data_IF_074369427902
#
_entry.id   IF_074369427902
#
_cell.length_a   1.000
_cell.length_b   1.000
_cell.length_c   1.000
_cell.angle_alpha   90.00
_cell.angle_beta   90.00
_cell.angle_gamma   90.00
#
_symmetry.space_group_name_H-M   'P 1'
#
loop_
_entity.id
_entity.type
_entity.pdbx_description
1 polymer ?
#
# COMPACT_ATOMS: atom_id res chain seq x y z
N UNK A 1 -26.43 42.64 -2.58
CA UNK A 1 -24.74 42.19 -2.14
C UNK A 1 -24.17 42.65 -1.29
N UNK A 2 -24.68 41.93 0.31
CA UNK A 2 -24.25 42.48 2.01
C UNK A 2 -22.66 42.94 1.40
N UNK A 3 -22.48 43.69 2.45
CA UNK A 3 -21.09 44.45 2.41
C UNK A 3 -19.99 43.66 3.06
N UNK A 4 -20.83 42.48 3.56
CA UNK A 4 -19.97 41.22 4.16
C UNK A 4 -19.18 40.72 2.91
N UNK A 5 -20.59 39.98 1.80
CA UNK A 5 -19.95 39.46 0.51
C UNK A 5 -19.30 39.88 -0.41
N UNK A 6 -18.97 41.43 0.08
CA UNK A 6 -18.05 41.92 -1.22
C UNK A 6 -16.70 41.86 -0.43
N UNK A 7 -16.89 42.11 0.77
CA UNK A 7 -15.15 42.43 1.88
C UNK A 7 -14.94 40.76 1.37
N UNK A 8 -15.49 39.53 1.86
CA UNK A 8 -14.95 38.34 1.23
C UNK A 8 -14.34 38.37 -0.24
N UNK A 9 -15.55 38.53 -1.20
CA UNK A 9 -14.95 38.43 -2.45
C UNK A 9 -13.60 39.35 -2.93
N UNK A 10 -13.32 40.51 -2.14
CA UNK A 10 -12.23 41.11 -2.18
C UNK A 10 -10.91 40.48 -1.36
N UNK A 11 -10.97 39.90 0.03
CA UNK A 11 -10.22 39.06 -0.16
C UNK A 11 -9.51 37.75 -0.62
N UNK A 12 -10.81 36.89 -1.57
CA UNK A 12 -10.40 36.38 -1.83
C UNK A 12 -9.55 36.29 -3.29
N UNK A 13 -9.90 37.31 -3.88
CA UNK A 13 -9.20 38.15 -5.21
C UNK A 13 -7.64 38.31 -4.60
N UNK A 14 -7.64 39.16 -3.51
CA UNK A 14 -6.10 39.61 -2.98
C UNK A 14 -5.35 38.30 -2.62
N UNK A 15 -6.00 37.00 -2.12
CA UNK A 15 -5.56 35.62 -1.61
C UNK A 15 -4.63 35.10 -2.92
N UNK A 16 -5.79 34.97 -4.20
CA UNK A 16 -5.14 34.45 -5.56
C UNK A 16 -3.83 35.34 -6.27
N UNK A 17 -3.99 36.62 -5.92
CA UNK A 17 -3.45 37.81 -6.80
C UNK A 17 -1.59 37.23 -5.92
N UNK A 18 -1.56 37.30 -4.46
CA UNK A 18 -0.68 37.02 -3.60
C UNK A 18 -0.09 35.97 -3.75
N UNK A 19 -0.71 34.55 -3.96
CA UNK A 19 -0.60 33.14 -3.46
C UNK A 19 -0.56 32.57 -4.98
N UNK A 20 -1.30 32.95 -5.51
CA UNK A 20 -1.47 32.47 -6.79
C UNK A 20 -3.22 32.08 -6.96
N UNK A 21 -3.20 31.28 -8.25
CA UNK A 21 -4.38 30.67 -8.95
C UNK A 21 -5.03 29.64 -7.85
N UNK A 22 -5.90 29.45 -7.69
CA UNK A 22 -6.52 28.22 -6.89
C UNK A 22 -5.73 27.81 -5.48
N UNK A 23 -5.20 28.83 -4.67
CA UNK A 23 -4.38 28.61 -3.33
C UNK A 23 -5.39 28.84 -2.49
N UNK A 24 -6.71 29.24 -2.77
CA UNK A 24 -7.95 28.84 -1.78
C UNK A 24 -9.43 28.56 -2.81
N UNK A 25 -9.97 27.90 -2.73
CA UNK A 25 -11.26 27.18 -3.02
C UNK A 25 -12.24 26.74 -2.11
N UNK A 26 -13.74 26.90 -3.07
CA UNK A 26 -14.97 26.87 -2.31
C UNK A 26 -15.02 24.74 -2.48
N UNK A 27 -15.17 24.21 -1.44
CA UNK A 27 -15.17 22.76 -1.49
C UNK A 27 -16.29 22.46 -2.79
N UNK A 28 -17.08 23.12 -2.77
CA UNK A 28 -18.46 22.33 -3.66
C UNK A 28 -18.38 22.60 -5.26
N UNK A 29 -16.78 23.51 -5.84
CA UNK A 29 -16.48 24.19 -6.65
C UNK A 29 -15.41 23.59 -7.54
N UNK A 30 -15.40 22.43 -6.71
CA UNK A 30 -13.67 22.18 -7.27
C UNK A 30 -13.93 19.99 -7.01
N UNK A 31 -14.05 19.51 -8.25
CA UNK A 31 -13.97 17.92 -7.97
C UNK A 31 -12.86 17.28 -7.45
N UNK A 32 -12.89 17.74 -6.10
CA UNK A 32 -11.33 17.48 -4.96
C UNK A 32 -11.53 15.97 -5.08
N UNK A 33 -13.10 15.80 -5.22
CA UNK A 33 -13.55 13.60 -4.43
C UNK A 33 -12.90 12.80 -5.96
N UNK A 34 -13.09 13.45 -7.25
CA UNK A 34 -13.07 12.33 -8.12
C UNK A 34 -11.75 12.17 -8.54
N UNK A 35 -10.71 13.30 -8.10
CA UNK A 35 -9.32 12.92 -8.72
C UNK A 35 -8.80 12.01 -7.47
N UNK A 36 -9.04 11.27 -6.82
CA UNK A 36 -8.03 10.58 -6.08
C UNK A 36 -8.04 9.32 -7.06
N UNK A 37 -6.23 9.18 -7.18
CA UNK A 37 -5.82 8.17 -8.29
C UNK A 37 -5.53 7.24 -7.06
N UNK A 38 -5.56 5.87 -7.32
CA UNK A 38 -5.04 4.95 -6.16
C UNK A 38 -4.44 3.37 -6.88
N UNK A 39 -3.46 2.88 -6.11
CA UNK A 39 -2.91 1.46 -6.38
C UNK A 39 -3.19 0.64 -5.49
N UNK A 40 -3.81 0.13 -6.60
CA UNK A 40 -4.56 -1.78 -6.30
C UNK A 40 -3.60 -2.32 -5.09
N UNK A 41 -3.56 -2.89 -4.44
CA UNK A 41 -2.36 -3.68 -3.25
C UNK A 41 -2.11 -5.37 -3.48
N UNK A 42 -2.90 -5.56 -5.06
CA UNK A 42 -3.14 -7.18 -5.21
C UNK A 42 -3.83 -7.89 -4.61
N UNK A 43 -4.59 -7.10 -3.28
CA UNK A 43 -5.47 -7.97 -2.85
C UNK A 43 -6.62 -7.55 -2.76
N UNK A 44 -7.49 -8.08 -3.72
CA UNK A 44 -8.85 -7.83 -3.50
C UNK A 44 -9.56 -7.41 -2.37
N UNK A 45 -9.62 -7.89 -1.33
CA UNK A 45 -10.33 -7.80 -0.28
C UNK A 45 -9.64 -6.55 0.28
N UNK A 46 -8.41 -6.37 0.59
CA UNK A 46 -7.89 -5.15 0.79
C UNK A 46 -7.90 -3.57 0.37
N UNK A 47 -8.29 -3.83 -1.06
CA UNK A 47 -8.73 -2.85 -1.87
C UNK A 47 -10.15 -2.74 -1.61
N UNK A 48 -11.03 -3.56 -0.96
CA UNK A 48 -12.53 -3.40 -0.22
C UNK A 48 -12.13 -2.75 0.87
N UNK A 49 -11.73 -3.16 1.51
CA UNK A 49 -11.03 -2.91 2.62
C UNK A 49 -11.11 -1.11 2.86
N UNK A 50 -9.93 -0.66 1.95
CA UNK A 50 -9.50 0.92 2.02
C UNK A 50 -10.87 1.27 1.30
N UNK A 51 -11.92 1.37 1.12
CA UNK A 51 -12.88 1.80 0.31
C UNK A 51 -12.98 2.36 -0.85
N UNK A 52 -12.03 2.58 -1.43
CA UNK A 52 -11.60 3.15 -2.81
C UNK A 52 -10.73 2.54 -3.92
N UNK A 53 -10.52 1.67 -3.51
CA UNK A 53 -9.99 0.66 -4.68
C UNK A 53 -8.72 0.23 -4.43
N UNK A 54 -8.06 0.66 -3.71
CA UNK A 54 -6.39 0.55 -3.67
C UNK A 54 -5.53 2.12 -2.57
N UNK A 55 -4.77 1.71 -2.21
CA UNK A 55 -3.55 2.93 -2.06
C UNK A 55 -3.62 4.20 -2.95
N UNK A 56 -3.60 5.46 -1.74
CA UNK A 56 -4.05 6.61 -2.40
C UNK A 56 -2.74 7.11 -2.45
N UNK A 57 -2.67 7.90 -4.02
CA UNK A 57 -1.44 8.48 -4.82
C UNK A 57 -1.29 9.38 -3.84
N UNK A 58 -0.13 10.17 -3.75
CA UNK A 58 0.32 11.45 -3.52
C UNK A 58 -0.17 11.45 -1.81
N UNK A 59 0.67 10.41 -1.39
CA UNK A 59 0.36 10.21 0.02
C UNK A 59 1.28 9.15 0.77
N UNK A 60 1.41 9.47 2.19
CA UNK A 60 2.04 8.49 2.90
C UNK A 60 1.32 7.16 3.62
N UNK A 61 1.80 6.00 3.35
CA UNK A 61 0.97 5.10 3.91
C UNK A 61 2.14 4.00 4.96
N UNK A 62 2.00 3.56 6.05
CA UNK A 62 2.38 3.08 6.63
C UNK A 62 1.62 1.66 6.95
N UNK A 63 2.43 0.68 6.65
CA UNK A 63 2.40 -1.17 6.69
C UNK A 63 3.52 -1.14 7.78
N UNK A 64 2.79 -2.05 8.82
CA UNK A 64 3.48 -2.35 10.18
C UNK A 64 3.17 -3.86 10.51
N UNK A 65 3.79 -4.46 11.70
CA UNK A 65 3.48 -5.79 11.86
C UNK A 65 4.71 -6.67 12.49
N UNK A 66 4.33 -7.45 12.72
CA UNK A 66 5.05 -8.75 13.58
C UNK A 66 6.44 -9.24 12.25
N UNK A 67 7.51 -9.83 12.44
CA UNK A 67 8.47 -10.35 11.44
C UNK A 67 7.48 -11.40 11.20
N UNK A 68 8.06 -11.54 9.40
CA UNK A 68 7.64 -12.83 8.48
C UNK A 68 5.78 -12.64 8.92
N UNK A 69 5.17 -11.54 8.94
CA UNK A 69 3.94 -11.68 8.79
C UNK A 69 3.31 -10.97 7.12
N UNK A 70 4.01 -10.86 6.49
CA UNK A 70 3.82 -10.79 4.39
C UNK A 70 4.18 -9.26 4.46
N UNK A 71 4.82 -8.31 5.51
CA UNK A 71 4.86 -7.17 5.04
C UNK A 71 5.69 -6.79 3.91
N UNK A 72 6.55 -6.95 3.30
CA UNK A 72 7.56 -7.04 1.96
C UNK A 72 6.99 -7.59 1.40
N UNK A 73 6.09 -8.91 1.17
CA UNK A 73 5.29 -9.65 0.12
C UNK A 73 4.28 -8.35 -0.39
N UNK A 74 3.65 -7.80 0.33
CA UNK A 74 2.07 -6.99 0.27
C UNK A 74 2.90 -5.58 -0.74
N UNK A 75 4.28 -5.20 -0.07
CA UNK A 75 4.71 -4.44 -0.55
C UNK A 75 5.13 -4.72 -2.35
N UNK A 76 5.53 -5.64 -2.72
CA UNK A 76 5.71 -6.52 -3.77
C UNK A 76 5.12 -6.35 -4.68
N UNK A 77 3.77 -7.02 -4.23
CA UNK A 77 2.48 -6.75 -4.62
C UNK A 77 2.34 -5.80 -5.48
N UNK A 78 2.38 -4.54 -4.54
CA UNK A 78 2.27 -3.37 -5.41
C UNK A 78 3.26 -2.60 -6.04
N UNK A 79 4.53 -3.07 -6.00
CA UNK A 79 5.07 -2.30 -6.84
C UNK A 79 5.02 -3.50 -8.33
N UNK A 80 4.29 -4.72 -8.44
CA UNK A 80 4.13 -5.26 -9.37
C UNK A 80 2.50 -3.95 -9.87
N UNK A 81 1.75 -4.27 -9.08
CA UNK A 81 1.01 -3.61 -9.85
C UNK A 81 1.03 -2.08 -10.07
N UNK A 82 1.89 -1.51 -9.64
CA UNK A 82 2.35 0.16 -10.47
C UNK A 82 2.79 0.16 -11.48
N UNK A 83 3.67 -1.06 -12.12
CA UNK A 83 4.72 -1.40 -12.84
C UNK A 83 3.56 -2.21 -14.29
N UNK A 84 2.92 -3.13 -13.72
CA UNK A 84 1.69 -3.09 -14.97
C UNK A 84 1.01 -2.04 -15.42
N UNK A 85 0.57 -0.81 -14.68
CA UNK A 85 0.11 0.54 -15.17
C UNK A 85 1.26 1.27 -15.90
N UNK A 86 2.42 0.76 -16.23
CA UNK A 86 3.62 1.54 -16.80
C UNK A 86 4.08 2.49 -15.97
N UNK A 87 4.28 2.19 -14.46
CA UNK A 87 4.19 3.44 -13.52
C UNK A 87 5.98 3.02 -13.05
N UNK A 88 6.88 3.28 -12.47
CA UNK A 88 8.28 3.18 -12.01
C UNK A 88 8.31 3.54 -10.56
N UNK A 89 8.69 2.19 -10.05
CA UNK A 89 8.36 2.21 -8.50
C UNK A 89 10.25 2.13 -7.84
N UNK A 90 10.32 2.60 -6.82
CA UNK A 90 12.23 2.47 -6.53
C UNK A 90 11.50 2.11 -4.60
N UNK A 91 12.72 1.31 -4.76
CA UNK A 91 12.80 0.45 -3.06
C UNK A 91 13.98 1.18 -2.51
N UNK A 92 13.82 1.37 -1.19
CA UNK A 92 14.80 2.05 -0.52
C UNK A 92 14.96 0.94 0.60
N UNK A 93 16.28 -0.15 0.34
CA UNK A 93 16.55 -1.70 1.52
C UNK A 93 17.37 -1.13 2.28
N UNK A 94 16.93 -0.95 3.34
CA UNK A 94 18.18 -0.35 4.65
C UNK A 94 17.81 -1.50 5.15
N UNK A 95 17.22 -2.68 5.36
CA UNK A 95 17.57 -3.46 5.59
C UNK A 95 18.59 -5.01 4.85
N UNK A 96 19.16 -4.62 3.54
CA UNK A 96 19.39 -5.49 2.69
C UNK A 96 19.05 -6.49 2.92
N UNK A 97 17.94 -7.03 2.17
CA UNK A 97 16.70 -8.37 2.61
C UNK A 97 15.96 -8.36 1.21
N UNK A 98 16.16 -7.70 0.31
CA UNK A 98 15.15 -7.85 -0.74
C UNK A 98 15.73 -8.87 -1.92
N UNK A 99 14.95 -10.06 -2.17
CA UNK A 99 15.03 -11.05 -2.30
C UNK A 99 14.85 -10.95 -4.35
N UNK A 100 15.46 -11.16 -5.25
CA UNK A 100 14.90 -10.36 -6.57
C UNK A 100 14.62 -11.51 -7.36
N UNK A 101 14.39 -12.71 -7.02
CA UNK A 101 13.76 -14.16 -7.32
C UNK A 101 12.98 -14.07 -7.30
N UNK A 102 12.47 -14.08 -5.78
CA UNK A 102 10.85 -13.69 -4.97
C UNK A 102 10.15 -12.63 -5.47
N UNK A 103 11.22 -11.52 -5.59
CA UNK A 103 9.98 -10.20 -6.49
C UNK A 103 9.52 -10.82 -7.59
N UNK A 104 10.42 -10.98 -8.67
CA UNK A 104 9.92 -11.80 -9.97
C UNK A 104 8.62 -12.68 -9.57
N UNK A 105 8.84 -13.57 -8.61
CA UNK A 105 7.81 -14.43 -8.39
C UNK A 105 6.73 -13.90 -7.96
N UNK A 106 6.60 -12.70 -7.78
CA UNK A 106 5.54 -11.88 -7.37
C UNK A 106 5.00 -11.17 -8.97
N UNK A 107 5.62 -10.84 -9.56
CA UNK A 107 5.12 -10.15 -11.01
C UNK A 107 5.99 -9.26 -10.84
N UNK A 108 7.21 -8.77 -10.27
CA UNK A 108 7.86 -7.30 -10.18
C UNK A 108 8.46 -7.49 -11.95
N UNK A 109 8.70 -6.54 -12.10
CA UNK A 109 9.57 -5.97 -13.36
C UNK A 109 11.27 -5.73 -12.72
N UNK A 110 11.73 -6.73 -12.19
CA UNK A 110 13.10 -6.87 -11.35
C UNK A 110 14.04 -5.61 -12.18
N UNK A 111 14.07 -5.97 -13.31
CA UNK A 111 15.52 -5.19 -14.00
C UNK A 111 14.87 -3.30 -14.30
N UNK A 112 13.27 -3.57 -14.37
CA UNK A 112 12.65 -1.83 -14.19
C UNK A 112 12.82 -1.09 -13.21
N UNK A 113 13.13 -2.36 -11.88
CA UNK A 113 12.78 -1.36 -10.49
C UNK A 113 14.13 -0.47 -10.00
N UNK A 114 14.12 0.54 -9.60
CA UNK A 114 14.81 1.24 -9.15
C UNK A 114 15.45 0.33 -7.55
N UNK A 115 16.51 0.47 -7.41
CA UNK A 115 16.99 -0.15 -5.79
C UNK A 115 18.11 0.83 -5.35
N UNK A 116 18.04 1.41 -3.76
CA UNK A 116 19.03 1.69 -3.21
C UNK A 116 18.95 1.30 -1.90
N UNK A 117 20.12 0.80 -1.27
CA UNK A 117 20.55 0.08 -0.23
C UNK A 117 21.44 1.00 1.02
N UNK A 118 21.21 2.26 1.18
CA UNK A 118 21.54 3.26 1.88
C UNK A 118 22.30 3.21 3.01
N UNK A 119 23.81 3.42 3.76
CA UNK A 119 24.20 3.56 4.68
C UNK A 119 23.70 3.97 6.07
N UNK A 120 23.15 5.14 5.85
CA UNK A 120 22.32 5.90 6.98
C UNK A 120 21.41 6.18 6.51
N UNK A 121 19.78 6.77 7.86
CA UNK A 121 19.06 6.72 7.86
C UNK A 121 18.90 8.13 6.75
N UNK A 122 19.65 9.47 7.17
CA UNK A 122 19.82 10.51 6.63
C UNK A 122 20.03 10.32 4.80
N UNK A 123 21.11 9.26 4.45
CA UNK A 123 20.83 8.99 3.11
C UNK A 123 19.77 8.18 2.36
N UNK A 124 19.13 7.10 2.95
CA UNK A 124 17.55 6.50 2.61
C UNK A 124 16.73 7.73 2.26
N UNK A 125 16.09 8.71 3.33
CA UNK A 125 15.66 9.53 3.25
C UNK A 125 15.86 10.70 2.30
N UNK A 126 16.96 11.15 1.80
CA UNK A 126 17.47 12.03 0.87
C UNK A 126 17.13 11.58 -0.26
N UNK A 127 17.69 10.12 -0.62
CA UNK A 127 17.58 9.87 -1.58
C UNK A 127 15.65 9.55 -1.79
N UNK A 128 15.06 9.18 -1.53
CA UNK A 128 13.56 9.20 -1.25
C UNK A 128 13.33 10.57 -1.72
N UNK A 129 13.59 11.94 -0.99
CA UNK A 129 12.95 13.02 -1.01
C UNK A 129 13.72 13.94 -3.19
N UNK A 130 15.01 13.48 -3.10
CA UNK A 130 15.02 13.13 -4.62
C UNK A 130 14.14 12.64 -5.28
N UNK A 131 13.86 11.29 -5.56
CA UNK A 131 13.33 10.60 -6.38
C UNK A 131 11.56 11.19 -6.53
N UNK A 132 11.21 11.67 -5.08
CA UNK A 132 9.92 12.52 -5.00
C UNK A 132 10.00 13.31 -5.82
N UNK A 133 11.36 14.23 -5.88
CA UNK A 133 10.96 16.14 -5.73
C UNK A 133 11.25 15.73 -7.65
N UNK A 134 11.92 14.86 -7.97
CA UNK A 134 11.97 14.34 -9.31
C UNK A 134 10.49 14.12 -10.74
N UNK A 135 9.62 13.69 -9.92
CA UNK A 135 7.71 13.58 -10.01
C UNK A 135 8.08 12.37 -11.50
N UNK A 136 9.02 12.05 -11.35
CA UNK A 136 9.45 10.83 -12.44
C UNK A 136 8.99 9.06 -11.84
N UNK A 137 8.30 8.89 -10.43
CA UNK A 137 8.68 7.97 -9.76
C UNK A 137 7.05 7.86 -9.41
N UNK A 138 6.30 6.78 -9.14
CA UNK A 138 5.00 6.25 -9.04
C UNK A 138 5.04 5.86 -7.55
N UNK A 139 5.84 5.13 -7.20
CA UNK A 139 5.94 4.32 -5.90
C UNK A 139 7.56 4.32 -5.42
N UNK A 140 7.55 4.28 -3.83
CA UNK A 140 9.01 4.35 -3.01
C UNK A 140 8.10 3.75 -2.27
N UNK A 141 9.26 2.45 -1.62
CA UNK A 141 9.40 1.66 -1.01
C UNK A 141 10.00 1.63 0.22
N UNK A 142 10.30 1.98 1.50
CA UNK A 142 11.14 2.31 2.40
C UNK A 142 11.27 1.27 3.26
N UNK A 143 12.17 0.56 3.16
CA UNK A 143 12.47 -1.55 4.09
C UNK A 143 13.82 -0.90 4.79
N UNK A 144 13.07 -0.71 6.48
CA UNK A 144 12.10 -0.42 7.48
C UNK A 144 12.82 0.54 7.71
N UNK A 145 11.51 1.25 8.58
CA UNK A 145 11.69 2.24 9.71
C UNK A 145 13.18 2.09 11.02
N UNK A 146 12.80 1.06 10.74
CA UNK A 146 13.57 0.42 12.18
C UNK A 146 15.80 0.04 11.72
N UNK A 147 15.79 0.22 10.41
CA UNK A 147 16.56 -0.10 9.98
C UNK A 147 17.14 1.45 9.08
N UNK A 148 16.75 2.08 9.64
CA UNK A 148 16.94 3.69 9.50
C UNK A 148 17.95 4.16 10.04
N UNK A 149 19.12 4.34 10.53
CA UNK A 149 19.66 4.40 11.38
C UNK A 149 20.33 5.43 11.49
N UNK A 150 20.24 6.19 12.27
CA UNK A 150 20.80 8.07 12.25
C UNK A 150 22.64 7.74 12.09
N UNK A 151 23.14 8.67 11.27
CA UNK A 151 24.75 8.54 10.91
C UNK A 151 25.57 8.90 11.92
N UNK A 152 24.76 10.33 13.29
CA UNK A 152 25.41 10.12 14.44
C UNK A 152 25.45 8.96 15.38
N UNK A 153 24.53 7.96 15.07
CA UNK A 153 24.39 6.89 15.89
C UNK A 153 25.27 5.78 15.61
N UNK A 154 25.51 5.89 14.11
CA UNK A 154 26.90 4.83 13.50
C UNK A 154 27.78 5.13 13.76
N UNK A 155 28.55 6.51 13.77
CA UNK A 155 29.56 7.12 14.34
C UNK A 155 29.93 7.34 15.48
N UNK A 156 28.85 6.88 16.52
CA UNK A 156 29.29 6.68 18.28
C UNK A 156 30.06 5.71 18.43
N UNK A 157 30.17 5.65 19.61
CA UNK A 157 30.66 4.52 20.09
C UNK A 157 30.00 3.08 20.62
N UNK A 158 30.36 2.29 20.62
CA UNK A 158 29.68 1.31 21.15
C UNK A 158 29.15 1.80 22.92
N UNK A 159 27.81 1.80 23.17
CA UNK A 159 27.09 1.96 24.10
C UNK A 159 26.80 3.52 24.23
N UNK A 160 26.74 4.18 23.64
CA UNK A 160 26.18 5.62 23.24
C UNK A 160 24.98 5.23 23.62
N UNK A 161 24.60 6.48 24.79
CA UNK A 161 22.83 7.14 24.38
C UNK A 161 22.55 7.99 23.74
N UNK A 162 21.88 7.80 22.30
CA UNK A 162 21.68 9.03 21.58
C UNK A 162 19.92 9.18 21.77
N UNK A 163 19.45 9.28 22.40
CA UNK A 163 18.08 9.06 22.71
C UNK A 163 17.16 9.70 21.64
N UNK A 164 16.17 9.26 20.70
CA UNK A 164 15.17 10.11 20.19
C UNK A 164 15.82 10.60 18.60
N UNK A 165 17.06 10.40 18.45
CA UNK A 165 17.60 10.57 17.00
C UNK A 165 16.28 10.14 15.87
N UNK A 166 16.50 9.18 15.98
CA UNK A 166 15.80 8.59 14.61
C UNK A 166 14.45 9.16 14.71
N UNK A 167 13.54 9.53 16.10
CA UNK A 167 12.37 10.04 15.87
C UNK A 167 12.32 11.49 15.14
N UNK A 168 13.70 12.34 15.42
CA UNK A 168 13.92 14.11 14.97
C UNK A 168 14.24 13.48 13.39
N UNK A 169 15.12 12.92 13.23
CA UNK A 169 14.71 12.32 11.50
C UNK A 169 13.79 12.05 10.91
N UNK A 170 13.25 11.39 11.43
CA UNK A 170 12.01 10.66 10.90
C UNK A 170 10.71 11.90 10.79
N UNK A 171 10.75 12.44 11.81
CA UNK A 171 10.06 14.30 11.93
C UNK A 171 10.65 15.19 10.45
N UNK A 172 11.69 15.04 10.71
CA UNK A 172 12.24 16.21 9.49
C UNK A 172 11.89 15.86 8.35
N UNK A 173 12.18 14.52 8.02
CA UNK A 173 11.73 13.57 6.53
C UNK A 173 10.79 14.05 6.51
N UNK A 174 9.28 13.41 7.36
CA UNK A 174 8.23 13.58 6.61
C UNK A 174 7.74 15.01 6.56
N UNK A 175 7.94 15.82 7.05
CA UNK A 175 7.70 17.33 7.05
C UNK A 175 8.38 17.88 5.96
N UNK A 176 9.40 17.30 5.27
CA UNK A 176 9.78 17.69 3.45
C UNK A 176 9.59 17.01 2.98
N UNK A 177 8.91 15.41 3.11
CA UNK A 177 8.66 14.89 1.83
C UNK A 177 7.04 15.12 1.60
N UNK A 178 6.12 15.31 2.60
CA UNK A 178 4.76 15.47 2.53
C UNK A 178 4.46 16.34 1.50
N UNK A 179 4.83 17.58 1.67
CA UNK A 179 4.25 18.41 0.18
C UNK A 179 4.83 18.30 -1.07
N UNK A 180 6.24 17.72 -1.24
CA UNK A 180 6.33 17.20 -2.60
C UNK A 180 5.19 15.57 -3.02
N UNK A 181 5.57 15.01 -1.59
CA UNK A 181 4.70 13.81 -2.51
C UNK A 181 3.24 14.36 -2.78
N UNK A 182 2.53 15.37 -2.62
CA UNK A 182 0.96 15.50 -2.85
C UNK A 182 1.57 16.02 -4.24
N UNK A 183 2.54 17.07 -4.24
CA UNK A 183 2.69 17.68 -5.77
C UNK A 183 2.94 16.77 -6.66
N UNK A 184 3.72 15.89 -6.75
CA UNK A 184 4.50 14.75 -7.61
C UNK A 184 3.07 13.29 -7.61
N UNK A 185 2.46 13.39 -6.81
CA UNK A 185 1.53 12.45 -6.77
C UNK A 185 1.95 11.18 -6.70
N UNK A 186 3.06 11.30 -6.12
CA UNK A 186 3.91 9.91 -5.77
C UNK A 186 3.27 9.17 -4.26
N UNK A 187 3.26 7.91 -4.53
CA UNK A 187 2.40 6.75 -3.06
C UNK A 187 3.83 6.94 -2.31
N UNK A 188 4.14 6.77 -0.74
CA UNK A 188 5.44 6.81 -0.34
C UNK A 188 4.49 5.61 0.81
N UNK A 189 5.17 4.30 0.46
CA UNK A 189 5.03 3.38 1.73
C UNK A 189 6.65 3.24 2.79
N UNK A 190 5.89 3.08 3.86
CA UNK A 190 6.90 2.71 5.15
C UNK A 190 6.76 1.57 5.31
N UNK A 191 7.60 0.51 5.84
CA UNK A 191 7.34 -0.63 6.05
C UNK A 191 8.05 -0.31 7.37
N UNK A 192 7.55 -0.99 8.70
CA UNK A 192 7.85 -0.57 10.11
C UNK A 192 7.34 -2.11 10.65
N UNK A 193 8.37 -1.98 11.93
CA UNK A 193 8.07 -3.27 12.62
C UNK A 193 7.68 -2.69 14.13
N UNK A 194 7.23 -3.54 14.83
CA UNK A 194 6.60 -3.80 16.22
C UNK A 194 7.16 -3.66 16.47
N UNK A 195 7.49 -2.45 18.41
CA UNK A 195 8.22 -2.61 19.87
C UNK A 195 7.51 -2.75 20.51
N UNK A 196 7.64 -3.19 22.07
CA UNK A 196 6.56 -3.53 22.74
C UNK A 196 7.01 -2.59 23.91
N UNK A 197 6.54 -1.87 24.65
CA UNK A 197 6.64 -0.53 25.60
C UNK A 197 6.87 -1.49 26.74
N UNK A 198 7.65 -1.15 27.71
CA UNK A 198 7.75 -1.66 28.79
C UNK A 198 7.15 -0.28 30.14
N UNK A 199 6.01 -1.53 30.74
CA UNK A 199 5.60 -0.57 32.00
C UNK A 199 4.33 -0.25 31.43
N UNK A 200 3.70 -0.25 30.61
CA UNK A 200 2.37 -0.29 30.09
C UNK A 200 1.01 -1.33 31.09
N UNK A 201 0.90 -0.80 31.94
CA UNK A 201 -0.74 -1.69 32.44
C UNK A 201 -1.93 -1.90 31.85
N UNK A 202 -1.67 -0.49 30.87
CA UNK A 202 -3.74 -0.49 30.32
C UNK A 202 -2.99 -0.40 29.04
N UNK A 203 -4.03 -0.48 27.98
CA UNK A 203 -4.08 -1.23 27.07
C UNK A 203 -3.47 -1.59 25.96
N UNK A 204 -2.72 -1.53 24.85
CA UNK A 204 -1.62 -1.81 23.91
C UNK A 204 -0.61 -1.54 24.36
N UNK A 205 0.43 -2.62 24.74
CA UNK A 205 1.86 -2.55 24.71
C UNK A 205 2.52 -2.17 23.29
N UNK A 206 1.67 -2.53 22.04
CA UNK A 206 2.37 -2.03 21.13
C UNK A 206 2.51 -1.08 20.55
N UNK A 207 3.72 -0.39 20.05
CA UNK A 207 3.77 0.38 19.28
C UNK A 207 5.32 0.43 18.00
N UNK A 208 4.81 1.47 16.97
CA UNK A 208 6.13 1.31 15.90
C UNK A 208 7.62 2.31 16.39
N UNK A 209 8.43 1.86 15.32
CA UNK A 209 9.99 2.55 15.68
C UNK A 209 9.87 3.54 14.91
N UNK A 210 10.62 4.59 15.06
CA UNK A 210 10.80 6.18 14.63
C UNK A 210 9.39 6.66 15.17
N UNK A 211 9.25 6.45 16.31
CA UNK A 211 8.36 8.30 17.06
C UNK A 211 6.80 8.25 16.50
N UNK A 212 6.36 9.41 16.92
CA UNK A 212 4.85 9.23 16.40
C UNK A 212 5.02 9.91 15.05
N UNK A 213 5.67 10.71 14.60
CA UNK A 213 5.84 11.76 13.17
C UNK A 213 4.91 10.84 12.24
N UNK A 214 5.31 9.56 12.05
CA UNK A 214 4.81 8.31 10.94
C UNK A 214 3.58 8.29 11.24
N UNK A 215 3.26 8.16 12.34
CA UNK A 215 1.45 7.85 13.01
C UNK A 215 0.89 8.96 12.46
N UNK A 216 1.06 10.22 12.38
CA UNK A 216 0.36 11.39 12.37
C UNK A 216 0.67 11.98 10.78
N UNK A 217 1.53 12.02 10.14
CA UNK A 217 1.61 12.06 8.99
C UNK A 217 1.46 10.57 7.89
N UNK A 218 0.93 9.83 7.99
CA UNK A 218 0.23 8.83 7.22
C UNK A 218 -1.01 8.89 7.17
N UNK A 219 -1.78 8.69 6.07
CA UNK A 219 -3.02 8.97 5.58
C UNK A 219 -3.81 7.27 5.83
N UNK A 220 -2.69 6.31 5.88
CA UNK A 220 -3.51 5.04 5.64
C UNK A 220 -2.18 4.56 6.56
N UNK A 221 -2.63 3.70 7.70
CA UNK A 221 -1.93 2.42 8.41
C UNK A 221 -2.68 1.20 8.30
N UNK A 222 -1.76 0.15 7.75
CA UNK A 222 -1.99 -1.10 8.03
C UNK A 222 -1.54 -2.22 9.12
N UNK A 223 -2.05 -2.48 9.54
CA UNK A 223 -1.62 -3.70 10.63
C UNK A 223 -1.63 -4.92 9.82
N UNK A 224 -0.28 -5.94 9.91
CA UNK A 224 -0.69 -6.93 9.16
C UNK A 224 -0.13 -8.03 10.08
N UNK A 225 -1.43 -9.00 9.64
CA UNK A 225 -1.07 -10.35 10.80
C UNK A 225 -0.96 -11.54 10.51
N UNK A 226 0.35 -12.69 10.04
CA UNK A 226 -0.21 -14.01 10.19
C UNK A 226 -0.94 -14.79 11.32
N UNK A 227 -1.93 -15.19 10.78
CA UNK A 227 -3.14 -15.81 11.75
C UNK A 227 -3.44 -17.18 11.50
N UNK A 228 -2.68 -17.48 10.62
CA UNK A 228 -2.40 -19.21 10.66
C UNK A 228 -2.06 -19.86 9.58
N UNK A 229 -1.49 -20.73 9.17
CA UNK A 229 -1.06 -21.64 8.39
C UNK A 229 -1.83 -22.60 7.02
N UNK A 230 -1.45 -22.44 5.97
CA UNK A 230 -1.71 -23.28 5.17
C UNK A 230 -1.15 -24.46 4.61
N UNK A 231 -2.11 -25.95 4.89
CA UNK A 231 -1.52 -26.73 4.68
C UNK A 231 -1.54 -27.19 3.57
N UNK A 232 -0.68 -28.27 3.01
CA UNK A 232 -1.54 -29.54 1.63
C UNK A 232 -0.86 -30.97 2.18
N UNK A 233 -1.53 -31.66 2.84
CA UNK A 233 -0.99 -32.59 3.62
C UNK A 233 0.25 -32.34 4.99
N UNK A 234 1.05 -32.74 4.94
CA UNK A 234 1.84 -32.27 6.05
C UNK A 234 2.61 -31.20 6.01
N UNK A 235 2.86 -30.74 4.44
CA UNK A 235 3.58 -29.67 4.30
C UNK A 235 2.56 -27.93 4.58
N UNK A 236 3.63 -27.17 4.48
CA UNK A 236 3.04 -25.77 5.34
C UNK A 236 3.86 -25.36 3.72
N UNK A 237 2.54 -24.71 2.97
CA UNK A 237 2.49 -24.20 1.69
C UNK A 237 2.50 -22.74 1.79
N UNK A 238 2.01 -21.99 2.52
CA UNK A 238 1.43 -20.36 2.76
C UNK A 238 0.62 -20.24 4.31
N UNK A 239 0.69 -18.77 4.34
CA UNK A 239 -0.24 -18.41 5.56
C UNK A 239 -1.28 -17.67 5.38
N UNK A 240 -2.29 -18.07 6.50
CA UNK A 240 -3.77 -17.04 6.10
C UNK A 240 -3.32 -16.10 6.92
N UNK A 241 -3.59 -14.72 6.35
CA UNK A 241 -2.90 -13.18 6.85
C UNK A 241 -4.42 -12.48 6.66
N UNK A 242 -4.44 -11.59 7.99
CA UNK A 242 -5.06 -10.21 8.36
C UNK A 242 -4.61 -9.74 7.91
N UNK A 243 -5.23 -8.23 7.26
CA UNK A 243 -4.61 -7.48 7.37
C UNK A 243 -5.86 -5.73 7.66
N UNK A 244 -5.60 -5.48 8.87
CA UNK A 244 -6.23 -4.27 9.53
C UNK A 244 -5.92 -2.56 9.32
N UNK A 245 -6.89 -2.13 8.53
CA UNK A 245 -7.05 -0.68 8.25
C UNK A 245 -7.34 0.04 9.43
N UNK A 246 -6.37 0.23 10.36
CA UNK A 246 -6.07 1.37 11.72
C UNK A 246 -6.49 2.55 11.80
N UNK A 247 -5.78 3.15 10.04
CA UNK A 247 -5.97 4.78 10.31
C UNK A 247 -6.47 4.56 8.69
N UNK A 248 -7.58 5.45 7.98
CA UNK A 248 -7.49 5.81 6.77
C UNK A 248 -8.72 7.04 6.57
N UNK A 249 -7.74 8.31 6.13
CA UNK A 249 -7.86 9.53 5.57
C UNK A 249 -9.10 9.78 4.46
N UNK A 250 -9.03 8.80 3.85
CA UNK A 250 -10.01 8.59 2.39
C UNK A 250 -11.23 7.87 2.57
N UNK A 251 -11.36 6.80 3.48
CA UNK A 251 -12.47 6.52 3.93
C UNK A 251 -12.24 5.83 5.03
N UNK A 252 -13.63 5.31 5.63
CA UNK A 252 -14.02 4.55 7.28
C UNK A 252 -12.82 3.35 7.35
N UNK A 253 -12.38 4.20 8.70
CA UNK A 253 -11.16 2.94 8.54
C UNK A 253 -11.79 1.66 9.67
N UNK A 254 -10.32 1.03 10.21
CA UNK A 254 -11.13 -0.21 10.99
C UNK A 254 -11.71 -1.41 10.35
N UNK A 255 -11.77 -1.07 8.48
CA UNK A 255 -12.38 -2.55 7.44
C UNK A 255 -11.16 -3.57 8.05
N UNK A 256 -11.13 -4.88 7.81
CA UNK A 256 -10.24 -5.99 7.78
C UNK A 256 -10.40 -6.94 6.45
N UNK A 257 -9.26 -7.17 5.49
CA UNK A 257 -9.06 -7.98 4.86
C UNK A 257 -8.23 -9.40 5.47
N UNK A 258 -8.96 -10.39 5.13
CA UNK A 258 -7.93 -11.87 4.77
C UNK A 258 -8.06 -12.26 3.63
N UNK A 259 -6.48 -13.21 3.67
CA UNK A 259 -6.05 -13.30 2.59
C UNK A 259 -5.10 -14.51 2.99
N UNK A 260 -4.94 -15.50 1.73
CA UNK A 260 -4.05 -16.30 1.30
C UNK A 260 -2.79 -15.96 1.24
N UNK A 261 -1.22 -15.26 1.31
CA UNK A 261 -0.27 -15.61 1.09
C UNK A 261 0.70 -17.07 0.45
N UNK A 262 0.45 -17.60 -0.35
CA UNK A 262 1.17 -18.68 -0.70
C UNK A 262 2.88 -18.67 -0.86
N UNK A 263 3.31 -19.73 -1.09
CA UNK A 263 5.05 -19.51 -0.39
C UNK A 263 5.62 -19.94 -2.04
N UNK A 264 6.38 -18.68 -2.28
CA UNK A 264 6.93 -18.43 -4.24
C UNK A 264 5.56 -18.22 -5.03
N UNK A 265 4.55 -18.10 -4.37
CA UNK A 265 3.46 -17.11 -5.44
C UNK A 265 2.63 -15.68 -4.66
N UNK A 266 3.10 -15.37 -3.74
CA UNK A 266 2.78 -14.62 -2.87
C UNK A 266 1.05 -14.43 -2.53
N UNK A 267 0.24 -13.02 -2.66
CA UNK A 267 -1.05 -13.25 -2.45
C UNK A 267 -2.11 -14.08 -3.42
N UNK A 268 -2.83 -14.82 -2.65
CA UNK A 268 -3.60 -15.78 -3.92
C UNK A 268 -4.96 -15.03 -4.04
N UNK A 269 -4.82 -14.21 -5.22
CA UNK A 269 -6.11 -13.49 -5.76
C UNK A 269 -7.12 -14.32 -5.98
N UNK A 270 -6.72 -15.66 -6.94
CA UNK A 270 -8.10 -16.14 -7.22
C UNK A 270 -8.39 -16.53 -6.21
N UNK A 271 -7.69 -17.18 -4.95
CA UNK A 271 -8.57 -17.45 -3.78
C UNK A 271 -9.43 -16.36 -2.96
N UNK A 272 -9.13 -15.00 -3.08
CA UNK A 272 -10.19 -13.76 -2.97
C UNK A 272 -11.33 -13.60 -3.60
N UNK A 273 -10.88 -14.00 -4.38
CA UNK A 273 -12.22 -13.88 -5.98
C UNK A 273 -13.00 -15.01 -5.74
N UNK A 274 -12.55 -16.50 -5.22
CA UNK A 274 -13.65 -17.36 -4.83
C UNK A 274 -14.58 -17.07 -3.67
N UNK A 275 -13.89 -16.47 -2.66
CA UNK A 275 -14.44 -16.27 -1.42
C UNK A 275 -15.34 -15.04 -1.38
N UNK A 276 -14.88 -13.86 -2.03
CA UNK A 276 -15.72 -13.06 -1.97
C UNK A 276 -16.70 -13.08 -3.36
N UNK A 277 -16.38 -13.73 -4.44
CA UNK A 277 -17.70 -14.45 -5.34
C UNK A 277 -18.72 -14.99 -4.48
N UNK A 278 -18.92 -16.08 -3.78
CA UNK A 278 -19.24 -16.47 -3.11
C UNK A 278 -20.26 -15.59 -1.97
N UNK A 279 -18.93 -14.69 -1.42
CA UNK A 279 -20.10 -13.41 -0.49
C UNK A 279 -20.92 -12.61 -1.07
N UNK A 280 -20.66 -12.69 -2.15
CA UNK A 280 -21.72 -11.57 -3.09
C UNK A 280 -23.01 -12.43 -4.03
N UNK A 281 -23.09 -13.48 -3.88
CA UNK A 281 -23.55 -14.51 -4.61
C UNK A 281 -23.00 -14.27 -6.18
N UNK A 282 -21.88 -13.70 -6.76
CA UNK A 282 -21.71 -14.10 -7.81
C UNK A 282 -20.97 -15.76 -8.48
N UNK A 283 -20.75 -16.18 -7.20
CA UNK A 283 -20.03 -17.78 -7.44
C UNK A 283 -21.02 -18.68 -6.64
N UNK A 284 -21.69 -19.22 -7.34
CA UNK A 284 -22.86 -20.17 -6.64
C UNK A 284 -21.28 -21.33 -5.90
N UNK A 285 -22.19 -21.64 -4.84
CA UNK A 285 -21.50 -23.06 -3.91
C UNK A 285 -22.43 -23.76 -3.46
N UNK A 286 -22.43 -24.92 -3.75
CA UNK A 286 -23.37 -26.21 -3.38
C UNK A 286 -22.13 -26.99 -2.67
N UNK A 287 -22.42 -27.31 -1.44
CA UNK A 287 -21.73 -28.25 -0.79
C UNK A 287 -20.28 -28.06 -1.64
N UNK A 288 -19.23 -29.02 -1.44
CA UNK A 288 -18.03 -28.95 -2.90
C UNK A 288 -17.50 -28.08 -3.80
N UNK A 289 -18.48 -27.98 -4.71
CA UNK A 289 -19.05 -27.32 -6.25
C UNK A 289 -18.66 -25.98 -5.77
N UNK A 290 -17.86 -25.46 -6.75
CA UNK A 290 -18.03 -23.92 -7.09
C UNK A 290 -18.77 -24.09 -8.36
N UNK A 291 -19.78 -23.07 -9.18
CA UNK A 291 -20.29 -22.83 -10.38
C UNK A 291 -20.47 -21.13 -10.47
N UNK A 292 -20.16 -20.76 -12.04
CA UNK A 292 -20.27 -19.62 -12.32
C UNK A 292 -21.26 -19.62 -13.70
N UNK A 293 -22.02 -18.94 -13.71
CA UNK A 293 -22.80 -18.99 -14.44
C UNK A 293 -23.86 -20.07 -14.97
N UNK A 294 -23.99 -20.81 -13.62
CA UNK A 294 -24.57 -22.26 -14.21
C UNK A 294 -23.32 -23.70 -14.57
N UNK A 295 -21.79 -23.56 -15.11
CA UNK A 295 -21.29 -23.92 -15.26
C UNK A 295 -20.47 -24.18 -13.83
N UNK A 296 -19.75 -25.36 -13.67
CA UNK A 296 -19.06 -26.24 -12.58
C UNK A 296 -17.83 -25.62 -12.91
N UNK A 297 -16.81 -24.51 -12.04
CA UNK A 297 -15.60 -24.01 -12.26
C UNK A 297 -14.78 -25.07 -11.20
N UNK A 298 -15.37 -25.83 -10.02
CA UNK A 298 -14.25 -26.54 -9.90
C UNK A 298 -14.99 -27.55 -8.44
N UNK A 299 -14.19 -28.61 -7.99
CA UNK A 299 -14.73 -29.34 -6.93
C UNK A 299 -13.67 -29.17 -5.41
N UNK A 300 -14.00 -28.03 -4.33
CA UNK A 300 -13.48 -27.68 -3.48
C UNK A 300 -12.28 -26.46 -3.73
N UNK A 301 -11.88 -25.46 -2.88
CA UNK A 301 -11.28 -24.40 -3.12
C UNK A 301 -9.91 -24.39 -4.09
N UNK A 302 -8.96 -25.51 -3.75
CA UNK A 302 -7.84 -25.34 -4.61
C UNK A 302 -8.62 -25.65 -5.74
N UNK A 303 -8.91 -26.87 -6.69
CA UNK A 303 -8.96 -27.08 -7.82
C UNK A 303 -10.17 -26.09 -8.32
N UNK A 304 -10.78 -24.77 -7.80
CA UNK A 304 -11.64 -23.76 -8.46
C UNK A 304 -10.75 -22.64 -8.95
N UNK A 305 -9.67 -22.83 -7.59
CA UNK A 305 -8.30 -21.89 -7.70
C UNK A 305 -7.57 -21.82 -8.47
N UNK A 306 -7.30 -23.41 -8.80
CA UNK A 306 -5.97 -23.72 -10.38
C UNK A 306 -6.93 -23.67 -11.50
N UNK A 307 -8.25 -23.39 -11.43
CA UNK A 307 -9.51 -23.36 -12.90
C UNK A 307 -9.06 -21.92 -13.34
N UNK A 308 -9.50 -20.85 -12.55
CA UNK A 308 -9.57 -19.36 -12.43
C UNK A 308 -8.24 -19.38 -12.81
N UNK A 309 -6.58 -19.58 -12.62
CA UNK A 309 -5.51 -19.23 -13.04
C UNK A 309 -5.53 -19.90 -14.26
N UNK A 310 -6.27 -20.72 -14.77
CA UNK A 310 -5.84 -21.31 -15.88
C UNK A 310 -6.96 -20.61 -17.34
N UNK A 311 -8.13 -19.33 -16.38
CA UNK A 311 -8.98 -19.01 -17.07
C UNK A 311 -9.20 -17.47 -16.81
N UNK A 312 -7.80 -16.58 -16.72
CA UNK A 312 -7.56 -15.32 -16.36
C UNK A 312 -8.96 -14.63 -16.41
N UNK A 313 -9.36 -14.38 -17.78
CA UNK A 313 -10.50 -13.71 -18.31
C UNK A 313 -11.63 -13.96 -17.42
N UNK A 314 -11.87 -15.62 -17.29
CA UNK A 314 -12.74 -15.37 -16.04
C UNK A 314 -13.31 -14.82 -15.54
N UNK A 315 -11.65 -14.94 -14.50
CA UNK A 315 -11.21 -14.70 -13.13
C UNK A 315 -11.46 -13.02 -13.19
N UNK A 316 -10.91 -12.25 -14.20
CA UNK A 316 -11.45 -10.69 -14.33
C UNK A 316 -12.65 -10.42 -14.31
N UNK A 317 -13.60 -11.01 -15.16
CA UNK A 317 -15.14 -10.83 -15.44
C UNK A 317 -15.77 -10.98 -13.71
N UNK A 318 -15.10 -12.26 -12.95
CA UNK A 318 -15.81 -11.88 -11.52
C UNK A 318 -15.24 -11.15 -10.89
N UNK A 319 -13.89 -10.68 -11.12
CA UNK A 319 -13.86 -9.72 -10.07
C UNK A 319 -14.33 -8.16 -10.55
N UNK A 320 -14.58 -8.22 -11.71
CA UNK A 320 -14.98 -6.72 -11.92
C UNK A 320 -16.60 -7.00 -11.40
N UNK A 321 -17.44 -8.12 -11.57
CA UNK A 321 -17.90 -7.69 -11.14
C UNK A 321 -18.46 -7.70 -9.04
N UNK A 322 -17.54 -8.37 -8.56
CA UNK A 322 -17.30 -7.71 -7.15
C UNK A 322 -17.19 -6.23 -6.98
N UNK A 323 -16.30 -5.64 -7.39
CA UNK A 323 -16.24 -5.18 -7.56
C UNK A 323 -16.84 -3.56 -7.85
N UNK A 324 -17.74 -3.83 -8.61
CA UNK A 324 -19.32 -3.16 -9.18
C UNK A 324 -20.01 -3.50 -8.13
N UNK A 325 -20.39 -4.55 -7.06
CA UNK A 325 -21.71 -4.81 -6.41
C UNK A 325 -20.35 -4.40 -4.49
N UNK A 326 -19.33 -3.61 -4.72
CA UNK A 326 -19.30 -3.19 -3.41
C UNK A 326 -18.36 -1.37 -3.73
N UNK A 327 -19.01 -1.18 -5.12
CA UNK A 327 -18.66 0.40 -5.45
C UNK A 327 -17.29 0.82 -5.42
N UNK A 328 -16.44 -0.11 -5.28
CA UNK A 328 -15.07 0.18 -5.93
C UNK A 328 -14.71 0.83 -7.37
N UNK A 329 -13.59 1.18 -7.79
CA UNK A 329 -13.09 1.26 -9.50
C UNK A 329 -12.59 -0.15 -9.47
N UNK A 330 -13.01 -0.48 -10.91
CA UNK A 330 -12.58 -1.51 -11.99
C UNK A 330 -11.55 -1.10 -12.01
N UNK A 331 -9.70 -2.43 -11.28
CA UNK A 331 -8.69 -1.71 -11.91
C UNK A 331 -8.07 -1.58 -13.05
N UNK A 332 -7.71 -0.15 -13.64
CA UNK A 332 -7.46 0.11 -14.77
C UNK A 332 -6.51 -1.10 -15.51
N UNK A 333 -7.22 -1.29 -16.91
CA UNK A 333 -6.44 -2.39 -17.56
C UNK A 333 -4.56 -2.15 -18.00
N UNK A 334 -3.78 -3.44 -17.75
CA UNK A 334 -2.61 -3.33 -17.61
C UNK A 334 -2.26 -1.95 -19.31
N UNK A 335 -1.24 -1.08 -19.20
CA UNK A 335 -1.41 -0.65 -20.42
C UNK A 335 -0.43 -1.64 -21.69
N UNK A 336 -1.26 -2.43 -22.60
CA UNK A 336 -0.54 -2.99 -23.56
C UNK A 336 0.85 -2.17 -23.63
N UNK A 337 2.15 -2.36 -23.76
CA UNK A 337 3.38 -2.12 -24.75
C UNK A 337 3.08 -1.99 -25.78
N UNK A 338 3.05 -0.66 -26.38
CA UNK A 338 3.84 -0.27 -27.59
C UNK A 338 4.87 -1.31 -27.98
N UNK A 339 4.64 -2.62 -28.57
CA UNK A 339 5.93 -2.98 -28.99
C UNK A 339 6.62 -1.93 -29.92
N UNK A 340 7.64 -1.46 -29.78
CA UNK A 340 8.57 -1.00 -30.60
C UNK A 340 8.73 -2.16 -31.90
N UNK A 341 8.09 -1.97 -32.68
CA UNK A 341 8.62 -2.53 -34.15
C UNK A 341 8.97 -0.87 -34.47
N UNK A 342 10.68 -1.14 -34.75
CA UNK A 342 10.96 -0.60 -35.47
C UNK A 342 12.86 -0.98 -35.16
#
# INVERSE_FOLDING_TARGET
>A
MDDRSKALAAALAQIEKQFGKGSIMKMGENQIADDLQVVSTGSLGLDIALGVGGLPRGRVVEIYGPESSGKTTLCLEVVAEVQKQGGVAAFIDAENALDPVYAGKLGVNVPEMLISQPDTGEQGLEIADMLVRSGGVDLIVIVSVAALVPKAEIEGEMGDQLPGLQARLMSQALRKLTSNIKRTNTLVIFINQIRMKIGVMFGSPETTTGGNALKFYASVRLDIRRIGSIKRGDEVVGNETRVKVVKNKIAPPFREALFDIMYGEGISREGEIIELGVLHNIIDKSGAWYAYNGEKVGQGKDNTREFLKEHPEMAQEIEGKIRAAVGIPVAPAPRRGESSDE
#
